data_IF_282764742919
#
_entry.id   IF_282764742919
#
_cell.length_a   1.000
_cell.length_b   1.000
_cell.length_c   1.000
_cell.angle_alpha   90.00
_cell.angle_beta   90.00
_cell.angle_gamma   90.00
#
_symmetry.space_group_name_H-M   'P 1'
#
loop_
_entity.id
_entity.type
_entity.pdbx_description
1 polymer ?
#
# COMPACT_ATOMS: atom_id res chain seq x y z
N UNK A 1 5.63 -3.64 2.84
CA UNK A 1 4.26 -4.05 2.64
C UNK A 1 3.68 -5.63 1.79
N UNK A 2 2.89 -6.29 2.31
CA UNK A 2 2.32 -7.48 1.57
C UNK A 2 1.68 -6.91 0.41
N UNK A 3 1.82 -7.28 -0.91
CA UNK A 3 0.47 -6.54 -1.74
C UNK A 3 -0.14 -8.10 -1.86
N UNK A 4 -1.14 -7.86 -2.77
CA UNK A 4 -1.87 -8.83 -3.75
C UNK A 4 -1.89 -8.62 -4.97
N UNK A 5 -1.22 -8.11 -5.71
CA UNK A 5 -0.67 -8.34 -6.75
C UNK A 5 0.69 -7.70 -6.96
N UNK A 6 1.76 -8.51 -7.55
CA UNK A 6 3.34 -8.11 -8.23
C UNK A 6 3.21 -6.82 -8.78
N UNK A 7 3.73 -5.96 -8.68
CA UNK A 7 3.85 -4.49 -9.53
C UNK A 7 4.95 -5.18 -10.73
N UNK A 8 4.15 -4.28 -11.94
CA UNK A 8 4.38 -4.62 -13.32
C UNK A 8 6.01 -3.99 -13.19
N UNK A 9 6.71 -3.44 -12.60
CA UNK A 9 8.20 -2.76 -12.26
C UNK A 9 8.45 -3.29 -10.96
N UNK A 10 10.04 -3.95 -10.91
CA UNK A 10 10.35 -4.01 -9.98
C UNK A 10 11.01 -3.56 -8.75
N UNK A 11 11.21 -2.10 -9.10
CA UNK A 11 11.36 -0.72 -8.23
C UNK A 11 10.61 0.26 -9.34
N UNK A 12 10.93 1.75 -8.99
CA UNK A 12 10.31 2.56 -9.03
C UNK A 12 9.96 3.58 -8.08
N UNK A 13 9.16 4.64 -8.89
CA UNK A 13 9.00 5.95 -7.81
C UNK A 13 7.49 5.82 -8.04
N UNK A 14 6.24 6.36 -6.86
CA UNK A 14 5.31 6.87 -7.01
C UNK A 14 4.72 7.74 -6.81
N UNK A 15 4.81 8.87 -8.00
CA UNK A 15 4.75 10.23 -7.76
C UNK A 15 3.02 10.76 -8.14
N UNK A 16 1.84 11.73 -7.24
CA UNK A 16 0.83 11.59 -7.40
C UNK A 16 0.41 12.73 -6.67
N UNK A 17 -0.75 13.60 -7.16
CA UNK A 17 -0.75 14.72 -6.15
C UNK A 17 -2.06 13.79 -5.43
N UNK A 18 -2.22 13.99 -3.50
CA UNK A 18 -3.36 13.55 -3.11
C UNK A 18 -3.87 14.93 -2.24
N UNK A 19 -5.33 14.38 -2.12
CA UNK A 19 -5.83 15.20 -1.31
C UNK A 19 -7.08 14.24 -0.49
N UNK A 20 -8.14 15.15 0.21
CA UNK A 20 -9.29 14.45 0.94
C UNK A 20 -10.06 14.45 0.75
N UNK A 21 -11.26 13.69 0.54
CA UNK A 21 -12.45 14.09 0.33
C UNK A 21 -13.36 13.34 0.78
N UNK A 22 -14.47 13.86 1.00
CA UNK A 22 -15.68 13.47 1.98
C UNK A 22 -16.06 12.41 0.43
N UNK A 23 -16.32 11.09 0.68
CA UNK A 23 -17.46 10.00 -0.28
C UNK A 23 -18.30 9.07 0.68
N UNK A 24 -19.39 9.99 0.86
CA UNK A 24 -20.22 8.79 1.10
C UNK A 24 -20.37 8.97 2.83
N UNK A 25 -19.84 9.89 3.32
CA UNK A 25 -19.42 10.05 4.78
C UNK A 25 -18.20 9.35 5.24
N UNK A 26 -17.82 8.52 4.04
CA UNK A 26 -16.18 8.64 4.68
C UNK A 26 -15.04 9.69 4.00
N UNK A 27 -14.18 9.76 4.76
CA UNK A 27 -12.61 10.82 4.55
C UNK A 27 -11.50 9.85 3.79
N UNK A 28 -11.63 9.96 2.66
CA UNK A 28 -11.00 9.64 2.01
C UNK A 28 -10.07 10.03 1.09
N UNK A 29 -8.67 9.67 0.65
CA UNK A 29 -8.06 10.04 -0.09
C UNK A 29 -7.81 9.45 -1.20
N UNK A 30 -7.88 10.90 -1.96
CA UNK A 30 -7.64 10.80 -3.86
C UNK A 30 -6.94 11.03 -4.76
N UNK A 31 -6.53 9.97 -5.71
CA UNK A 31 -5.20 10.37 -6.45
C UNK A 31 -5.73 11.66 -7.50
N UNK A 32 -4.73 12.78 -7.64
CA UNK A 32 -5.33 13.85 -8.36
C UNK A 32 -4.03 13.59 -9.50
N UNK A 33 -4.03 13.32 -10.64
CA UNK A 33 -3.06 13.05 -12.22
C UNK A 33 -2.26 14.57 -12.30
N UNK A 34 -3.48 15.96 -12.19
CA UNK A 34 -2.69 16.64 -12.76
C UNK A 34 -3.45 18.16 -11.78
N UNK A 35 -2.65 18.59 -10.64
CA UNK A 35 -3.53 19.42 -9.76
C UNK A 35 -2.95 20.85 -10.67
N UNK A 36 -3.98 21.35 -10.09
CA UNK A 36 -3.87 23.06 -10.44
C UNK A 36 -2.81 23.39 -10.23
N UNK A 37 -2.86 24.75 -10.10
CA UNK A 37 -1.98 25.52 -9.78
C UNK A 37 -2.51 26.31 -8.47
N UNK A 38 -3.76 26.80 -8.33
CA UNK A 38 -4.65 27.14 -7.26
C UNK A 38 -4.71 26.31 -6.55
N UNK A 39 -4.97 24.98 -6.58
CA UNK A 39 -5.05 23.39 -5.68
C UNK A 39 -3.75 23.19 -5.00
N UNK A 40 -2.40 23.54 -5.94
CA UNK A 40 -1.45 23.28 -4.89
C UNK A 40 -0.85 24.69 -3.71
N UNK A 41 -1.14 25.68 -4.25
CA UNK A 41 -1.15 27.05 -3.13
C UNK A 41 -1.98 27.05 -2.32
N UNK A 42 -3.12 26.38 -2.57
CA UNK A 42 -4.53 26.74 -0.96
C UNK A 42 -4.15 25.00 -0.23
N UNK A 43 -2.95 24.50 -0.89
CA UNK A 43 -2.47 23.17 -0.04
C UNK A 43 -3.97 22.23 0.05
N UNK A 44 -4.63 22.22 -0.93
CA UNK A 44 -5.99 21.46 -1.03
C UNK A 44 -5.21 20.21 -1.69
N UNK A 45 -3.90 20.12 -2.22
CA UNK A 45 -3.98 18.96 -3.27
C UNK A 45 -2.53 19.28 -2.61
N UNK A 46 -1.65 17.70 -2.20
CA UNK A 46 -0.57 17.85 -1.84
C UNK A 46 0.55 16.95 -2.82
N UNK A 47 1.37 17.42 -3.57
CA UNK A 47 2.52 16.41 -4.27
C UNK A 47 2.93 15.23 -3.12
N UNK A 48 2.95 14.21 -4.02
CA UNK A 48 3.44 12.77 -2.77
C UNK A 48 4.20 12.27 -3.28
N UNK A 49 5.10 11.67 -3.23
CA UNK A 49 6.43 10.92 -3.40
C UNK A 49 6.92 9.48 -2.73
N UNK A 50 6.39 8.42 -2.69
CA UNK A 50 7.21 6.90 -2.13
C UNK A 50 8.27 6.27 -3.39
N UNK A 51 9.15 6.06 -3.19
CA UNK A 51 9.85 5.08 -3.58
C UNK A 51 9.59 3.41 -3.09
N UNK A 52 9.47 2.48 -3.96
CA UNK A 52 9.13 0.64 -3.90
C UNK A 52 9.91 0.14 -4.43
N UNK A 53 10.84 -1.02 -3.81
CA UNK A 53 10.86 -2.12 -4.34
C UNK A 53 10.63 -3.06 -4.01
N UNK A 54 10.30 -4.04 -4.79
CA UNK A 54 9.97 -5.54 -4.92
C UNK A 54 10.89 -6.35 -4.00
N UNK A 55 10.88 -6.52 -2.77
CA UNK A 55 11.99 -8.03 -2.28
C UNK A 55 12.11 -9.55 -2.63
N UNK A 56 10.24 -9.51 -2.46
CA UNK A 56 10.50 -11.21 -2.89
C UNK A 56 8.53 -11.11 -3.85
N UNK A 57 8.53 -11.93 -4.70
CA UNK A 57 7.11 -11.70 -5.14
C UNK A 57 7.36 -13.45 -5.29
N UNK A 58 5.73 -13.88 -5.43
CA UNK A 58 5.51 -15.54 -5.49
C UNK A 58 3.85 -15.41 -6.33
N UNK A 59 3.85 -16.27 -7.16
CA UNK A 59 2.13 -16.69 -7.57
C UNK A 59 1.40 -15.42 -7.21
N UNK A 60 1.71 -14.43 -7.70
CA UNK A 60 0.86 -13.52 -7.60
C UNK A 60 0.84 -12.20 -6.95
N UNK A 61 1.24 -12.63 -5.78
CA UNK A 61 1.53 -11.91 -4.41
C UNK A 61 3.15 -11.08 -4.44
N UNK A 62 3.25 -9.67 -3.55
CA UNK A 62 4.74 -9.39 -3.49
C UNK A 62 5.30 -9.14 -1.94
N UNK A 63 6.08 -9.06 -1.86
CA UNK A 63 6.57 -8.02 -0.74
C UNK A 63 7.60 -6.73 -0.76
N UNK A 64 7.32 -5.75 -0.56
CA UNK A 64 7.53 -4.43 -0.77
C UNK A 64 8.56 -3.97 0.24
N UNK A 65 9.42 -3.34 -0.17
CA UNK A 65 10.28 -2.37 0.77
C UNK A 65 9.70 -0.82 -0.06
N UNK A 66 9.03 -0.04 1.15
CA UNK A 66 8.62 1.27 0.78
C UNK A 66 9.09 2.02 1.44
N UNK A 67 9.66 3.44 0.61
CA UNK A 67 10.24 4.39 1.63
C UNK A 67 9.81 6.00 1.12
N UNK A 68 8.33 6.37 1.81
CA UNK A 68 7.58 7.44 1.36
C UNK A 68 8.87 9.01 2.03
N UNK A 69 8.69 9.68 1.04
CA UNK A 69 9.60 10.63 0.87
C UNK A 69 8.77 12.00 1.57
N UNK A 70 7.85 12.07 1.55
CA UNK A 70 6.59 13.08 1.90
C UNK A 70 5.38 12.10 2.89
N UNK A 71 4.88 12.81 3.92
CA UNK A 71 3.86 12.46 4.82
C UNK A 71 2.61 12.70 4.78
N UNK A 72 1.84 12.35 3.94
CA UNK A 72 0.00 12.47 3.65
C UNK A 72 -0.33 11.14 4.14
N UNK A 73 -2.18 10.94 4.70
CA UNK A 73 -2.71 10.50 5.67
C UNK A 73 -2.80 9.09 4.44
N UNK A 74 -2.81 7.92 4.27
CA UNK A 74 -2.62 6.84 3.67
C UNK A 74 -1.77 6.80 2.59
N UNK A 75 -0.90 7.41 2.39
CA UNK A 75 -0.30 7.51 1.07
C UNK A 75 0.33 6.49 0.54
N UNK A 76 0.71 5.75 1.36
CA UNK A 76 1.19 4.03 0.80
C UNK A 76 0.25 3.13 0.24
N UNK A 77 -1.06 3.16 0.55
CA UNK A 77 -2.22 2.66 0.24
C UNK A 77 -2.55 2.72 -0.72
N UNK A 78 -2.81 4.03 -0.99
CA UNK A 78 -3.23 4.95 -2.62
C UNK A 78 -2.17 4.87 -3.52
N UNK A 79 -1.16 5.38 -3.07
CA UNK A 79 0.27 4.93 -4.09
C UNK A 79 0.10 3.43 -4.56
N UNK A 80 0.28 2.27 -3.68
CA UNK A 80 -0.41 0.91 -4.38
C UNK A 80 -0.79 0.34 -4.85
N UNK A 81 -2.18 1.38 -4.75
CA UNK A 81 -3.57 0.77 -5.35
C UNK A 81 -2.81 1.41 -6.94
N UNK A 82 -2.63 2.89 -6.65
CA UNK A 82 -2.15 3.18 -8.23
C UNK A 82 -1.49 2.33 -9.20
N UNK A 83 -0.41 2.04 -8.78
CA UNK A 83 0.44 1.13 -9.49
C UNK A 83 -0.50 -0.96 -9.30
N UNK A 84 -1.84 -0.77 -9.29
CA UNK A 84 -2.68 -2.34 -9.56
C UNK A 84 -1.86 -3.40 -8.32
N UNK A 85 -1.65 -2.73 -7.37
CA UNK A 85 -1.19 -3.75 -6.66
C UNK A 85 -1.11 -3.54 -4.54
N UNK A 86 -2.62 -3.14 -4.38
CA UNK A 86 -2.68 -3.05 -3.44
C UNK A 86 -2.54 -3.89 -2.12
N UNK A 87 -2.62 -3.23 -1.07
CA UNK A 87 -2.16 -3.40 0.53
C UNK A 87 -2.86 -4.88 0.77
N UNK A 88 -2.24 -6.02 1.02
CA UNK A 88 -2.71 -7.04 1.58
C UNK A 88 -3.56 -6.70 3.10
N UNK A 89 -4.89 -6.49 3.48
CA UNK A 89 -5.75 -5.96 4.18
C UNK A 89 -6.33 -5.01 3.79
N UNK A 90 -6.33 -4.17 3.20
CA UNK A 90 -6.66 -2.77 3.01
C UNK A 90 -8.25 -3.04 2.58
N UNK A 91 -9.08 -2.70 3.57
CA UNK A 91 -10.30 -2.35 3.29
C UNK A 91 -10.82 -0.89 2.72
N UNK A 92 -9.84 -0.45 2.75
CA UNK A 92 -10.37 1.35 2.53
C UNK A 92 -10.30 1.70 0.79
N UNK A 93 -8.73 0.99 0.38
CA UNK A 93 -8.51 1.78 -1.09
C UNK A 93 -8.60 0.35 -1.92
N UNK A 94 -8.69 -0.83 -1.85
CA UNK A 94 -8.02 -2.13 -2.04
C UNK A 94 -9.54 -2.11 -3.25
N UNK A 95 -10.66 -1.80 -2.90
CA UNK A 95 -11.79 -1.79 -4.09
C UNK A 95 -12.03 -1.01 -5.24
N UNK A 96 -10.57 -0.13 -5.07
CA UNK A 96 -10.16 1.06 -6.53
C UNK A 96 -9.64 0.04 -7.72
N UNK A 97 -9.28 -1.18 -7.40
CA UNK A 97 -8.47 -2.54 -8.23
C UNK A 97 -9.63 -3.38 -8.42
N UNK A 98 -10.12 -3.07 -9.79
CA UNK A 98 -11.34 -3.73 -10.47
C UNK A 98 -9.96 -4.56 -11.70
N UNK A 99 -10.82 -5.82 -12.12
CA UNK A 99 -10.40 -7.24 -13.27
C UNK A 99 -11.37 -7.21 -14.01
N UNK A 100 -10.75 -6.82 -15.27
CA UNK A 100 -11.94 -7.04 -16.74
C UNK A 100 -10.90 -8.32 -17.20
N UNK A 101 -11.55 -9.22 -17.56
CA UNK A 101 -10.54 -10.63 -18.45
C UNK A 101 -9.70 -10.99 -17.84
N UNK A 102 -9.31 -10.70 -16.58
CA UNK A 102 -7.78 -11.28 -15.73
C UNK A 102 -7.45 -9.80 -15.45
N UNK A 103 -7.46 -8.51 -16.18
CA UNK A 103 -6.46 -7.82 -16.20
C UNK A 103 -7.03 -6.92 -15.52
N UNK A 104 -5.91 -6.31 -14.06
CA UNK A 104 -6.14 -5.35 -13.31
C UNK A 104 -6.13 -3.95 -13.76
N UNK A 105 -6.84 -3.10 -13.44
CA UNK A 105 -7.30 -1.49 -13.85
C UNK A 105 -8.04 -0.88 -12.47
N UNK A 106 -7.81 0.54 -12.71
CA UNK A 106 -8.03 1.63 -12.00
C UNK A 106 -9.23 2.02 -12.00
N UNK A 107 -10.40 1.87 -10.66
CA UNK A 107 -11.70 2.19 -10.95
C UNK A 107 -11.40 3.86 -10.42
N UNK A 108 -12.74 5.04 -10.97
CA UNK A 108 -12.70 5.94 -10.20
C UNK A 108 -12.88 5.71 -8.95
N UNK A 109 -11.95 6.54 -8.19
CA UNK A 109 -12.02 6.63 -6.19
C UNK A 109 -13.55 7.28 -6.15
N UNK A 110 -14.43 8.19 -6.59
CA UNK A 110 -15.32 8.57 -6.11
C UNK A 110 -16.78 7.76 -6.32
N UNK A 111 -16.50 6.48 -7.13
CA UNK A 111 -17.70 5.11 -7.44
C UNK A 111 -17.44 3.83 -6.97
N UNK A 112 -16.22 4.36 -5.64
CA UNK A 112 -15.84 3.33 -5.18
C UNK A 112 -15.77 3.59 -3.18
N UNK A 113 -16.24 3.30 -3.00
CA UNK A 113 -16.45 3.46 -1.34
C UNK A 113 -15.46 2.83 -0.99
N UNK A 114 -15.58 2.37 0.46
CA UNK A 114 -14.48 1.62 1.27
C UNK A 114 -15.36 0.31 1.52
N UNK A 115 -14.88 -1.27 1.35
CA UNK A 115 -15.44 -2.64 1.34
C UNK A 115 -14.46 -3.11 1.67
N UNK A 116 -15.14 -4.26 2.34
CA UNK A 116 -14.01 -5.68 2.51
C UNK A 116 -13.40 -5.84 1.46
N UNK A 117 -11.89 -5.91 1.49
CA UNK A 117 -10.99 -6.38 0.29
C UNK A 117 -11.09 -7.89 0.07
N UNK A 118 -11.63 -7.91 -1.61
CA UNK A 118 -11.51 -8.77 -1.64
C UNK A 118 -10.48 -9.55 -2.26
N UNK A 119 -9.65 -10.96 -2.17
CA UNK A 119 -8.77 -11.79 -2.67
C UNK A 119 -9.01 -12.58 -3.80
N UNK A 120 -8.04 -13.40 -4.92
CA UNK A 120 -8.60 -13.70 -5.27
C UNK A 120 -8.40 -15.54 -4.69
N UNK A 121 -9.50 -16.46 -5.29
CA UNK A 121 -9.31 -17.67 -4.76
C UNK A 121 -7.93 -18.21 -4.14
N UNK A 122 -6.88 -18.34 -5.57
CA UNK A 122 -5.48 -19.05 -5.02
C UNK A 122 -4.83 -18.53 -3.76
N UNK A 123 -4.84 -17.28 -3.53
CA UNK A 123 -4.50 -16.06 -2.50
C UNK A 123 -5.09 -16.19 -1.31
N UNK A 124 -6.79 -16.58 -1.92
CA UNK A 124 -7.47 -17.21 -0.26
C UNK A 124 -7.54 -18.48 0.54
N UNK A 125 -6.95 -19.92 -0.06
CA UNK A 125 -6.80 -20.74 -0.49
C UNK A 125 -5.64 -20.71 0.54
N UNK A 126 -4.33 -20.21 -0.16
CA UNK A 126 -3.06 -20.04 0.43
C UNK A 126 -3.03 -19.34 2.10
N UNK A 127 -3.06 -18.36 2.47
CA UNK A 127 -3.70 -17.55 3.51
C UNK A 127 -4.47 -18.33 4.68
N UNK A 128 -5.08 -19.49 4.48
CA UNK A 128 -6.61 -20.39 4.34
C UNK A 128 -7.69 -19.30 5.27
N UNK A 129 -7.83 -18.32 4.65
CA UNK A 129 -8.97 -17.45 5.28
C UNK A 129 -10.40 -18.23 4.02
N UNK A 130 -11.43 -17.29 4.86
CA UNK A 130 -12.67 -17.34 4.10
C UNK A 130 -13.21 -16.08 3.87
N UNK A 131 -13.96 -15.74 3.04
CA UNK A 131 -14.83 -14.57 2.65
C UNK A 131 -15.43 -13.99 3.74
N UNK A 132 -15.89 -14.81 4.80
CA UNK A 132 -16.85 -14.07 5.88
C UNK A 132 -16.01 -13.82 6.93
N UNK A 133 -14.88 -13.78 6.83
CA UNK A 133 -13.45 -13.71 8.05
C UNK A 133 -12.85 -12.41 7.48
N UNK A 134 -12.76 -11.72 5.98
CA UNK A 134 -12.07 -11.74 5.26
C UNK A 134 -11.44 -9.60 5.77
N UNK A 135 -13.16 -9.31 6.62
CA UNK A 135 -13.17 -7.80 7.12
C UNK A 135 -12.24 -8.38 8.48
N UNK A 136 -11.73 -9.13 9.30
CA UNK A 136 -10.43 -9.27 10.57
C UNK A 136 -9.12 -9.22 9.96
N UNK A 137 -9.15 -9.01 8.46
CA UNK A 137 -7.90 -9.28 8.06
C UNK A 137 -6.88 -8.26 8.76
N UNK A 138 -5.88 -8.10 9.19
CA UNK A 138 -4.98 -6.89 9.28
C UNK A 138 -4.17 -6.32 7.96
N UNK A 139 -3.94 -5.12 7.83
CA UNK A 139 -3.07 -3.95 7.20
C UNK A 139 -1.65 -4.54 6.94
N UNK A 140 -0.68 -5.28 6.00
CA UNK A 140 0.00 -5.83 6.15
C UNK A 140 0.92 -4.64 5.79
N UNK A 141 1.32 -3.87 6.57
CA UNK A 141 2.06 -2.42 6.02
C UNK A 141 2.61 -1.86 7.65
N UNK A 142 3.76 -2.71 7.71
CA UNK A 142 4.67 -2.42 8.58
C UNK A 142 6.02 -1.44 8.47
N UNK A 143 6.05 -0.67 9.38
CA UNK A 143 6.98 0.37 9.64
C UNK A 143 8.11 -0.27 10.15
N UNK A 144 9.15 -0.66 9.11
CA UNK A 144 10.52 -1.60 9.44
C UNK A 144 11.17 -0.91 10.48
N UNK A 145 11.94 0.33 9.50
CA UNK A 145 13.28 0.84 9.80
C UNK A 145 12.74 2.27 9.81
N UNK A 146 13.22 3.28 10.83
CA UNK A 146 13.43 4.61 10.40
C UNK A 146 14.55 4.95 10.77
N UNK A 147 15.40 5.64 10.06
CA UNK A 147 16.86 6.48 10.28
C UNK A 147 16.65 8.03 10.88
N UNK A 148 17.44 8.03 12.08
CA UNK A 148 17.06 9.23 12.96
C UNK A 148 18.02 9.97 12.38
N UNK A 149 17.86 11.55 11.97
CA UNK A 149 19.04 12.76 11.87
C UNK A 149 20.12 12.32 12.53
N UNK A 150 21.48 12.70 12.44
CA UNK A 150 22.56 13.28 13.88
C UNK A 150 21.89 14.04 14.08
N UNK A 151 22.36 13.42 15.89
CA UNK A 151 22.28 15.04 16.96
C UNK A 151 23.50 16.09 17.23
N UNK A 152 23.26 16.78 17.56
CA UNK A 152 24.66 17.61 18.11
C UNK A 152 25.90 16.65 18.84
N UNK A 153 25.83 15.64 18.96
CA UNK A 153 26.32 14.35 20.00
C UNK A 153 26.65 13.27 19.34
N UNK A 154 26.15 12.61 18.40
CA UNK A 154 26.11 11.38 18.37
C UNK A 154 25.72 10.87 16.68
N UNK A 155 26.80 9.83 16.37
CA UNK A 155 26.24 9.34 14.58
C UNK A 155 24.61 8.50 14.34
N UNK A 156 24.20 8.89 13.45
CA UNK A 156 23.00 8.39 12.67
C UNK A 156 22.55 7.04 13.44
N UNK A 157 21.37 7.21 14.13
CA UNK A 157 20.79 5.65 15.01
C UNK A 157 19.50 5.44 13.98
N UNK A 158 19.44 3.98 13.66
CA UNK A 158 19.10 3.13 13.00
C UNK A 158 17.66 2.17 14.06
N UNK A 159 16.44 2.76 13.92
CA UNK A 159 15.98 2.52 14.81
C UNK A 159 14.95 1.21 14.08
N UNK A 160 15.19 -0.22 14.12
CA UNK A 160 14.39 -1.28 13.73
C UNK A 160 13.43 -1.83 14.11
N UNK A 161 12.13 -2.25 13.82
CA UNK A 161 11.28 -2.99 14.17
C UNK A 161 11.03 -3.97 13.46
N UNK A 162 11.22 -5.29 14.81
CA UNK A 162 10.23 -6.98 13.68
C UNK A 162 9.15 -6.80 13.54
N UNK A 163 8.93 -7.26 12.40
CA UNK A 163 7.74 -7.86 11.92
C UNK A 163 6.53 -8.29 13.16
N UNK A 164 5.78 -7.90 13.04
CA UNK A 164 4.43 -8.57 13.86
C UNK A 164 4.15 -9.98 13.28
N UNK A 165 3.51 -10.66 14.60
CA UNK A 165 3.65 -12.35 14.22
C UNK A 165 2.38 -12.91 13.08
N UNK A 166 1.54 -11.76 12.84
CA UNK A 166 0.57 -12.36 11.86
C UNK A 166 1.30 -11.93 10.37
N UNK A 167 2.26 -10.69 10.46
CA UNK A 167 2.51 -10.69 8.95
C UNK A 167 3.46 -11.61 8.73
N UNK A 168 4.68 -12.29 9.85
CA UNK A 168 5.60 -13.33 9.34
C UNK A 168 4.80 -14.36 8.93
N UNK A 169 3.69 -14.89 9.54
CA UNK A 169 2.94 -16.14 9.63
C UNK A 169 1.79 -15.78 8.09
N UNK A 170 1.87 -14.99 7.57
CA UNK A 170 1.38 -14.38 5.78
C UNK A 170 2.44 -14.78 5.22
N UNK A 171 3.75 -14.26 5.22
CA UNK A 171 4.96 -14.48 4.54
C UNK A 171 4.91 -16.26 4.47
N UNK A 172 5.45 -16.85 5.36
CA UNK A 172 5.39 -18.55 5.50
C UNK A 172 4.09 -18.83 5.05
N UNK A 173 2.61 -18.72 4.93
CA UNK A 173 1.72 -18.93 3.92
C UNK A 173 1.89 -18.35 2.83
N UNK A 174 2.30 -17.54 2.14
CA UNK A 174 3.36 -17.35 0.78
C UNK A 174 3.98 -17.32 0.21
N UNK A 175 4.87 -18.14 0.64
CA UNK A 175 6.33 -18.47 0.38
C UNK A 175 7.12 -16.85 0.12
N UNK A 176 6.99 -16.05 0.83
CA UNK A 176 7.77 -14.83 0.83
C UNK A 176 8.54 -14.62 1.79
N UNK A 177 9.77 -14.06 1.32
CA UNK A 177 11.38 -14.25 2.36
C UNK A 177 11.41 -12.65 2.58
N UNK A 178 11.39 -12.75 3.71
CA UNK A 178 12.39 -11.30 4.00
C UNK A 178 13.72 -11.04 3.66
N UNK A 179 14.07 -9.83 3.04
CA UNK A 179 15.48 -9.52 3.01
C UNK A 179 16.59 -10.43 3.56
N UNK A 180 17.78 -11.04 3.03
CA UNK A 180 18.85 -11.29 3.92
C UNK A 180 19.43 -9.61 4.56
N UNK A 181 19.33 -9.61 5.84
CA UNK A 181 20.37 -8.69 6.36
C UNK A 181 22.02 -8.87 6.07
#
# INVERSE_FOLDING_TARGET
AVTTRTPVAMEGEIHTGLKMVDIDGFDLVVPVASPSRKSLQTKEVKKTLTYYKVIDSKDGCALLQLQPVTNFRNQMQVHLTQILSPVLGDHLYSSRVGTVLGEPFLLLAEETPPRTQVLDEHLMQKLRLRQQVMFRLQLHLHLHQLLLPDGCCSSRALLVAPPPPFFLQTLRHLRLNLPSM
#
